data_IF_327638100252
#
_entry.id   IF_327638100252
#
_cell.length_a   1.000
_cell.length_b   1.000
_cell.length_c   1.000
_cell.angle_alpha   90.00
_cell.angle_beta   90.00
_cell.angle_gamma   90.00
#
_symmetry.space_group_name_H-M   'P 1'
#
loop_
_entity.id
_entity.type
_entity.pdbx_description
1 polymer ?
#
# COMPACT_ATOMS: atom_id res chain seq x y z
N UNK A 1 -15.93 33.88 -16.35
CA UNK A 1 -14.44 33.51 -15.49
C UNK A 1 -14.79 33.72 -13.95
N UNK A 2 -14.96 32.43 -13.10
CA UNK A 2 -15.07 32.22 -12.17
C UNK A 2 -14.35 32.60 -10.86
N UNK A 3 -14.31 34.39 -10.74
CA UNK A 3 -13.68 34.94 -9.77
C UNK A 3 -13.66 34.16 -8.13
N UNK A 4 -12.49 33.39 -7.86
CA UNK A 4 -12.82 33.11 -6.31
C UNK A 4 -12.33 33.85 -5.69
N UNK A 5 -12.76 34.59 -5.23
CA UNK A 5 -12.64 35.52 -4.37
C UNK A 5 -12.02 34.86 -2.98
N UNK A 6 -10.47 35.13 -2.96
CA UNK A 6 -9.66 34.75 -2.04
C UNK A 6 -9.25 35.78 -1.05
N UNK A 7 -10.36 36.33 -0.74
CA UNK A 7 -10.23 37.05 0.65
C UNK A 7 -10.30 36.52 1.63
N UNK A 8 -8.81 35.68 1.96
CA UNK A 8 -8.39 34.96 2.92
C UNK A 8 -7.51 35.29 3.64
N UNK A 9 -6.93 37.23 3.47
CA UNK A 9 -6.08 37.62 3.56
C UNK A 9 -6.46 38.44 5.57
N UNK A 10 -5.83 37.44 6.10
CA UNK A 10 -5.48 38.00 7.50
C UNK A 10 -4.06 38.24 7.58
N UNK A 11 -3.78 39.35 7.13
CA UNK A 11 -2.40 39.80 7.15
C UNK A 11 -2.04 39.56 9.14
N UNK A 12 -1.01 38.63 8.81
CA UNK A 12 -0.24 38.96 10.76
C UNK A 12 -0.78 37.53 11.66
N UNK A 13 -1.21 36.32 11.30
CA UNK A 13 -1.78 35.55 11.98
C UNK A 13 -1.20 34.10 11.53
N UNK A 14 -0.35 33.73 12.59
CA UNK A 14 0.53 32.42 13.19
C UNK A 14 0.01 31.04 11.53
N UNK A 15 0.69 30.31 11.13
CA UNK A 15 0.45 29.21 10.24
C UNK A 15 -0.12 28.35 10.65
N UNK A 16 -2.01 28.47 10.02
CA UNK A 16 -2.72 27.27 10.24
C UNK A 16 -2.35 25.52 10.57
N UNK A 17 -2.39 24.94 11.66
CA UNK A 17 -2.21 23.80 11.51
C UNK A 17 -2.94 22.97 10.36
N UNK A 18 -2.51 21.55 10.05
CA UNK A 18 -3.28 20.86 9.13
C UNK A 18 -4.60 20.86 9.09
N UNK A 19 -4.50 20.73 11.25
CA UNK A 19 -6.30 20.07 11.27
C UNK A 19 -7.15 21.25 11.79
N UNK A 20 -6.23 22.54 11.43
CA UNK A 20 -7.56 23.88 11.47
C UNK A 20 -7.75 24.31 10.15
N UNK A 21 -7.12 23.79 9.23
CA UNK A 21 -7.43 24.45 7.56
C UNK A 21 -8.09 23.15 7.28
N UNK A 22 -8.22 22.12 7.98
CA UNK A 22 -9.40 20.84 7.58
C UNK A 22 -10.88 21.01 7.61
N UNK A 23 -10.86 21.42 9.41
CA UNK A 23 -11.79 21.70 9.58
C UNK A 23 -12.53 23.08 9.12
N UNK A 24 -12.06 24.09 8.93
CA UNK A 24 -11.87 24.69 7.79
C UNK A 24 -13.05 25.01 6.21
N UNK A 25 -12.05 23.75 5.41
CA UNK A 25 -12.31 23.33 4.34
C UNK A 25 -13.33 22.98 4.52
N UNK A 26 -13.30 21.47 5.14
CA UNK A 26 -14.51 20.34 5.24
C UNK A 26 -15.33 20.76 6.09
N UNK A 27 -15.43 21.87 7.05
CA UNK A 27 -16.81 22.57 7.74
C UNK A 27 -16.41 22.16 8.91
N UNK A 28 -17.30 22.30 10.56
CA UNK A 28 -17.18 21.65 11.74
C UNK A 28 -18.46 20.55 11.41
N UNK A 29 -19.24 20.51 9.98
CA UNK A 29 -20.27 19.39 10.08
C UNK A 29 -19.54 18.48 9.46
N UNK A 30 -19.98 17.40 10.28
CA UNK A 30 -19.23 15.97 10.80
C UNK A 30 -20.01 15.15 9.39
N UNK A 31 -20.78 15.70 8.45
CA UNK A 31 -21.67 15.40 7.42
C UNK A 31 -21.43 15.17 6.01
N UNK A 32 -19.96 15.37 6.02
CA UNK A 32 -19.13 15.42 4.46
C UNK A 32 -18.15 14.16 3.89
N UNK A 33 -18.28 13.12 5.08
CA UNK A 33 -17.94 12.04 5.09
C UNK A 33 -18.90 10.69 5.50
N UNK A 34 -20.03 11.08 4.25
CA UNK A 34 -21.29 10.49 4.50
C UNK A 34 -21.32 9.40 2.75
N UNK A 35 -19.81 8.42 2.98
CA UNK A 35 -19.67 8.12 1.87
C UNK A 35 -19.17 6.15 1.92
N UNK A 36 -19.89 5.95 3.18
CA UNK A 36 -19.85 4.40 3.40
C UNK A 36 -20.92 3.79 3.13
N UNK A 37 -21.75 4.03 2.00
CA UNK A 37 -22.37 2.93 1.13
C UNK A 37 -24.16 3.46 1.52
N UNK A 38 -25.01 3.86 0.43
CA UNK A 38 -26.20 3.93 0.85
C UNK A 38 -27.02 3.47 -0.69
N UNK A 39 -26.22 2.14 -1.13
CA UNK A 39 -25.92 1.35 -2.48
C UNK A 39 -26.82 0.05 -1.96
N UNK A 40 -28.08 -0.88 -2.76
CA UNK A 40 -27.70 -2.26 -2.37
C UNK A 40 -26.60 -2.56 -2.28
N UNK A 41 -26.37 -3.75 -1.13
CA UNK A 41 -25.52 -4.42 -0.54
C UNK A 41 -25.02 -5.20 -1.84
N UNK A 42 -23.98 -5.30 -2.40
CA UNK A 42 -22.86 -5.92 -3.70
C UNK A 42 -22.99 -7.83 -3.18
N UNK A 43 -23.98 -8.23 -3.97
CA UNK A 43 -23.98 -9.83 -3.71
C UNK A 43 -22.25 -10.53 -4.12
N UNK A 44 -21.73 -10.67 -2.83
CA UNK A 44 -20.28 -11.15 -3.29
C UNK A 44 -20.51 -12.35 -4.26
N UNK A 45 -20.08 -11.70 -5.27
CA UNK A 45 -19.90 -13.35 -6.47
C UNK A 45 -18.57 -13.52 -5.84
N UNK A 46 -18.54 -15.32 -5.45
CA UNK A 46 -17.62 -15.75 -4.87
C UNK A 46 -16.51 -15.89 -5.74
N UNK A 47 -15.39 -15.28 -5.60
CA UNK A 47 -13.98 -14.99 -6.35
C UNK A 47 -13.64 -16.35 -6.18
N UNK A 48 -13.36 -16.90 -7.42
CA UNK A 48 -12.13 -18.19 -7.38
C UNK A 48 -10.94 -17.89 -7.42
N UNK A 49 -10.70 -16.96 -6.12
CA UNK A 49 -9.57 -16.44 -6.26
C UNK A 49 -8.23 -17.38 -5.37
N UNK A 50 -9.38 -18.47 -4.58
CA UNK A 50 -8.80 -19.59 -3.68
C UNK A 50 -7.52 -20.49 -4.43
N UNK A 51 -8.36 -20.34 -5.73
CA UNK A 51 -7.24 -21.90 -6.56
C UNK A 51 -6.50 -20.94 -7.22
N UNK A 52 -6.49 -19.88 -7.29
CA UNK A 52 -4.72 -18.72 -8.62
C UNK A 52 -3.90 -18.42 -7.20
N UNK A 53 -4.34 -18.39 -5.96
CA UNK A 53 -3.45 -18.17 -4.87
C UNK A 53 -2.80 -19.92 -4.52
N UNK A 54 -3.47 -20.87 -4.31
CA UNK A 54 -2.25 -22.23 -4.61
C UNK A 54 -1.39 -22.57 -5.69
N UNK A 55 -1.49 -22.21 -6.82
CA UNK A 55 -0.86 -22.36 -8.04
C UNK A 55 0.39 -21.20 -7.86
N UNK A 56 -0.33 -20.36 -7.46
CA UNK A 56 1.32 -19.49 -7.37
C UNK A 56 1.72 -19.52 -6.63
N UNK A 57 1.18 -19.77 -5.33
CA UNK A 57 2.54 -20.51 -4.02
C UNK A 57 3.13 -21.80 -4.41
N UNK A 58 2.42 -22.71 -4.76
CA UNK A 58 3.08 -23.97 -4.96
C UNK A 58 4.15 -23.62 -5.95
N UNK A 59 4.19 -22.61 -7.06
CA UNK A 59 5.35 -21.98 -8.18
C UNK A 59 6.26 -21.54 -7.46
N UNK A 60 6.21 -20.50 -6.68
CA UNK A 60 7.10 -19.33 -6.48
C UNK A 60 7.56 -20.43 -5.02
N UNK A 61 7.51 -21.30 -4.52
CA UNK A 61 7.75 -21.92 -3.45
C UNK A 61 9.14 -23.42 -4.04
N UNK A 62 8.81 -24.26 -5.29
CA UNK A 62 9.32 -24.54 -6.11
C UNK A 62 10.61 -24.10 -6.85
N UNK A 63 10.62 -22.58 -6.86
CA UNK A 63 11.25 -21.67 -7.28
C UNK A 63 12.52 -21.62 -6.41
N UNK A 64 11.62 -20.93 -5.25
CA UNK A 64 12.69 -21.04 -3.79
C UNK A 64 13.43 -21.53 -3.78
N UNK A 65 12.89 -23.08 -3.79
CA UNK A 65 13.90 -24.66 -3.42
C UNK A 65 15.27 -24.59 -4.43
N UNK A 66 14.94 -23.81 -5.78
CA UNK A 66 15.76 -24.69 -7.07
C UNK A 66 16.89 -23.43 -6.73
N UNK A 67 16.57 -21.91 -6.28
CA UNK A 67 17.39 -20.90 -6.12
C UNK A 67 18.28 -21.54 -4.85
N UNK A 68 17.52 -21.85 -3.54
CA UNK A 68 18.27 -22.61 -2.77
C UNK A 68 19.93 -23.24 -3.00
N UNK A 69 19.48 -24.41 -3.49
CA UNK A 69 20.37 -25.66 -4.42
C UNK A 69 21.41 -25.04 -4.97
N UNK A 70 20.85 -23.94 -5.61
CA UNK A 70 22.03 -23.40 -6.75
C UNK A 70 23.10 -22.54 -5.73
N UNK A 71 22.32 -21.82 -4.68
CA UNK A 71 23.25 -20.82 -3.92
C UNK A 71 24.37 -21.98 -3.17
N UNK A 72 23.65 -23.17 -2.64
CA UNK A 72 24.61 -24.08 -1.62
C UNK A 72 25.23 -24.62 -2.60
N UNK A 73 25.01 -25.28 -4.23
CA UNK A 73 26.43 -25.37 -5.05
C UNK A 73 27.46 -24.72 -5.11
N UNK A 74 27.06 -23.33 -5.41
CA UNK A 74 27.86 -22.31 -5.25
C UNK A 74 28.81 -22.55 -4.24
N UNK A 75 28.54 -22.07 -3.07
CA UNK A 75 28.98 -21.77 -1.96
C UNK A 75 29.84 -23.36 -1.74
N UNK A 76 29.33 -24.71 -1.89
CA UNK A 76 30.38 -25.54 -1.39
C UNK A 76 31.38 -25.85 -2.33
N UNK A 77 31.30 -25.34 -3.95
CA UNK A 77 32.30 -24.87 -5.07
C UNK A 77 33.06 -24.37 -4.31
N UNK A 78 33.27 -23.12 -3.69
CA UNK A 78 34.23 -22.03 -3.22
C UNK A 78 34.49 -22.27 -1.97
N UNK A 79 34.13 -23.16 -0.93
CA UNK A 79 34.92 -23.80 -0.16
C UNK A 79 35.80 -24.57 -0.15
N UNK A 80 35.75 -25.38 -1.15
CA UNK A 80 36.57 -26.76 -1.55
C UNK A 80 38.21 -26.36 -1.64
N UNK A 81 38.70 -25.38 -0.92
CA UNK A 81 39.81 -25.34 -1.96
C UNK A 81 40.75 -25.43 0.08
N UNK A 82 41.51 -26.64 0.24
CA UNK A 82 42.25 -26.43 1.29
C UNK A 82 43.04 -25.75 1.81
N UNK A 83 43.17 -24.26 2.20
CA UNK A 83 44.16 -23.82 2.50
C UNK A 83 45.39 -24.24 3.08
N UNK A 84 46.06 -24.90 2.52
CA UNK A 84 47.22 -25.37 2.56
C UNK A 84 48.36 -23.98 3.05
N UNK A 85 48.97 -24.21 4.72
CA UNK A 85 49.76 -23.05 4.98
C UNK A 85 51.00 -23.35 4.72
#
# INVERSE_FOLDING_TARGET
MLEFQSQLTSEGSQSLSGNEICDQVLGRRPGYLKGLGWGPKPKARKTTSAHMQDRNHVALASQVERMQKLIEDLTQAQQGAPHDP
#
